data_IF_196749706332
#
_entry.id   IF_196749706332
#
_cell.length_a   1.000
_cell.length_b   1.000
_cell.length_c   1.000
_cell.angle_alpha   90.00
_cell.angle_beta   90.00
_cell.angle_gamma   90.00
#
_symmetry.space_group_name_H-M   'P 1'
#
loop_
_entity.id
_entity.type
_entity.pdbx_description
1 polymer ?
#
# COMPACT_ATOMS: atom_id res chain seq x y z
N UNK A 1 -14.65 10.71 -17.30
CA UNK A 1 -13.49 11.13 -16.15
C UNK A 1 -12.10 10.56 -16.50
N UNK A 2 -10.83 10.80 -15.73
CA UNK A 2 -9.65 10.40 -15.95
C UNK A 2 -9.64 8.90 -16.15
N UNK A 3 -10.41 8.27 -15.30
CA UNK A 3 -10.12 6.76 -14.90
C UNK A 3 -11.06 5.62 -16.32
N UNK A 4 -12.32 6.27 -16.48
CA UNK A 4 -13.08 5.88 -17.20
C UNK A 4 -12.14 6.46 -19.29
N UNK A 5 -11.38 7.14 -19.45
CA UNK A 5 -10.12 7.40 -20.60
C UNK A 5 -9.38 6.42 -20.62
N UNK A 6 -9.11 5.71 -19.59
CA UNK A 6 -7.96 4.31 -19.69
C UNK A 6 -8.78 2.85 -19.26
N UNK A 7 -10.09 3.33 -19.66
CA UNK A 7 -10.96 1.41 -18.85
C UNK A 7 -10.84 1.35 -17.61
N UNK A 8 -10.79 1.98 -16.97
CA UNK A 8 -10.28 2.12 -15.30
C UNK A 8 -11.91 1.85 -14.63
N UNK A 9 -12.69 1.10 -13.93
CA UNK A 9 -13.69 0.61 -13.72
C UNK A 9 -13.47 0.95 -12.01
N UNK A 10 -14.63 2.30 -11.75
CA UNK A 10 -14.43 2.47 -10.46
C UNK A 10 -15.61 1.60 -9.67
N UNK A 11 -14.85 0.84 -8.49
CA UNK A 11 -16.08 0.13 -7.82
C UNK A 11 -16.14 0.38 -6.28
N UNK A 12 -17.13 1.65 -6.21
CA UNK A 12 -17.33 1.87 -4.59
C UNK A 12 -17.55 0.55 -3.30
N UNK A 13 -16.91 0.39 -2.08
CA UNK A 13 -17.66 -0.18 -0.99
C UNK A 13 -19.38 -0.20 -0.69
N UNK A 14 -19.74 -1.30 -0.58
CA UNK A 14 -21.10 -1.20 -0.06
C UNK A 14 -21.37 -0.75 1.14
N UNK A 15 -22.97 0.11 1.44
CA UNK A 15 -22.63 0.76 2.64
C UNK A 15 -22.50 -0.68 3.71
N UNK A 16 -22.23 0.03 5.20
CA UNK A 16 -22.24 -0.95 6.12
C UNK A 16 -21.23 -2.54 5.89
N UNK A 17 -20.83 -2.57 4.69
CA UNK A 17 -19.44 -3.75 3.96
C UNK A 17 -18.45 -3.07 4.61
N UNK A 18 -17.93 -2.50 5.86
CA UNK A 18 -16.42 -2.01 5.67
C UNK A 18 -15.19 -3.25 5.48
N UNK A 19 -15.72 -4.53 5.73
CA UNK A 19 -14.92 -5.44 5.18
C UNK A 19 -13.93 -5.74 3.98
N UNK A 20 -14.68 -4.57 2.70
CA UNK A 20 -14.47 -5.06 1.14
C UNK A 20 -13.42 -3.38 0.90
N UNK A 21 -12.76 -2.81 2.22
CA UNK A 21 -12.34 -2.15 2.30
C UNK A 21 -10.68 -2.50 3.12
N UNK A 22 -10.96 -3.56 3.63
CA UNK A 22 -9.65 -3.96 5.07
C UNK A 22 -8.53 -4.37 4.90
N UNK A 23 -8.40 -4.40 3.22
CA UNK A 23 -6.71 -4.65 2.72
C UNK A 23 -6.11 -3.14 2.73
N UNK A 24 -6.84 -2.15 1.97
CA UNK A 24 -6.37 -0.83 2.06
C UNK A 24 -6.28 -0.12 3.65
N UNK A 25 -7.12 -0.60 4.11
CA UNK A 25 -6.95 0.08 5.70
C UNK A 25 -5.43 -0.45 6.78
N UNK A 26 -5.62 -2.07 6.58
CA UNK A 26 -4.40 -2.45 7.16
C UNK A 26 -3.07 -1.91 6.51
N UNK A 27 -3.31 -1.64 5.24
CA UNK A 27 -1.91 -1.48 4.63
C UNK A 27 -1.59 0.29 4.83
N UNK A 28 -2.41 1.43 5.09
CA UNK A 28 -2.73 2.65 5.36
C UNK A 28 -1.95 2.44 7.01
N UNK A 29 -2.43 1.99 7.76
CA UNK A 29 -2.28 1.56 9.35
C UNK A 29 -1.00 1.14 9.42
N UNK A 30 -0.37 -0.22 8.60
CA UNK A 30 1.01 0.12 8.48
C UNK A 30 2.05 1.09 7.67
N UNK A 31 1.56 2.12 7.00
CA UNK A 31 2.08 3.05 6.12
C UNK A 31 2.15 4.33 7.18
N UNK A 32 1.44 4.38 8.70
CA UNK A 32 1.42 4.93 9.39
C UNK A 32 1.77 5.00 10.63
N UNK A 33 2.34 3.19 11.14
CA UNK A 33 3.09 3.01 12.08
C UNK A 33 4.43 2.93 12.06
N UNK A 34 4.88 2.37 10.89
CA UNK A 34 5.77 1.94 10.32
C UNK A 34 6.81 3.03 9.79
N UNK A 35 6.37 3.89 9.19
CA UNK A 35 6.95 5.28 8.22
C UNK A 35 6.28 6.41 9.41
N UNK A 36 5.18 7.22 8.64
CA UNK A 36 4.95 8.35 8.73
C UNK A 36 4.70 9.33 10.51
N UNK A 37 4.69 8.08 10.92
CA UNK A 37 4.66 8.47 12.40
C UNK A 37 6.01 8.08 13.48
N UNK A 38 7.38 7.94 12.44
CA UNK A 38 8.41 7.53 12.56
C UNK A 38 9.57 8.55 12.94
N UNK A 39 8.97 9.49 11.76
CA UNK A 39 10.28 10.41 11.03
C UNK A 39 9.23 12.00 11.10
N UNK A 40 9.95 13.19 11.24
CA UNK A 40 9.50 14.48 11.08
C UNK A 40 10.01 15.06 10.41
N UNK A 41 9.79 15.53 8.92
CA UNK A 41 10.05 15.95 7.64
C UNK A 41 9.86 17.49 7.64
N UNK A 42 10.75 18.14 6.59
CA UNK A 42 10.99 19.32 6.91
C UNK A 42 10.29 20.08 5.34
N UNK A 43 10.44 19.06 4.58
CA UNK A 43 10.25 19.59 3.08
C UNK A 43 9.29 17.96 2.38
N UNK A 44 8.56 18.90 1.27
CA UNK A 44 8.07 17.25 0.54
C UNK A 44 9.02 16.59 0.08
N UNK A 45 10.07 16.80 -0.83
CA UNK A 45 10.70 16.36 -1.53
C UNK A 45 11.52 15.03 -0.77
N UNK A 46 12.52 15.38 0.70
CA UNK A 46 12.19 14.57 1.64
C UNK A 46 10.96 13.51 1.81
N UNK A 47 9.49 13.98 2.03
CA UNK A 47 8.90 12.88 2.04
C UNK A 47 8.85 11.92 1.01
N UNK A 48 9.02 12.74 0.14
CA UNK A 48 8.84 11.72 -1.15
C UNK A 48 10.07 10.53 -1.41
N UNK A 49 11.12 10.83 -1.11
CA UNK A 49 12.61 10.01 -1.07
C UNK A 49 12.19 8.81 0.06
N UNK A 50 11.53 9.28 1.34
CA UNK A 50 11.61 7.99 2.51
C UNK A 50 10.22 7.49 2.20
N UNK A 51 9.32 7.94 1.30
CA UNK A 51 8.73 7.37 1.03
C UNK A 51 8.57 5.93 0.09
N UNK A 52 9.47 6.57 -1.23
CA UNK A 52 10.19 5.60 -2.24
C UNK A 52 10.86 4.30 -1.47
N UNK A 53 11.44 5.04 -0.67
CA UNK A 53 12.56 4.03 -0.07
C UNK A 53 11.95 2.92 1.22
N UNK A 54 10.65 3.31 1.74
CA UNK A 54 9.90 2.32 2.46
C UNK A 54 9.03 1.57 1.50
N UNK A 55 8.65 1.91 0.52
CA UNK A 55 7.28 1.60 -0.34
C UNK A 55 8.32 0.15 -1.16
N UNK A 56 9.47 0.77 -1.21
CA UNK A 56 10.74 -0.37 -1.83
C UNK A 56 11.19 -1.65 -0.94
N UNK A 57 11.48 -0.93 0.49
CA UNK A 57 11.63 -2.34 1.76
C UNK A 57 10.21 -3.29 1.75
N UNK A 58 9.00 -2.19 1.70
CA UNK A 58 8.15 -3.04 2.09
C UNK A 58 7.48 -4.09 0.85
N UNK A 59 7.45 -3.46 -0.37
CA UNK A 59 7.41 -4.96 -1.70
C UNK A 59 8.29 -5.73 -1.72
N UNK A 60 9.52 -5.65 -1.47
CA UNK A 60 10.85 -6.27 -1.78
C UNK A 60 11.27 -7.22 -0.75
N UNK A 61 11.33 -6.37 0.14
CA UNK A 61 12.03 -7.10 2.02
C UNK A 61 10.87 -7.24 2.91
N UNK A 62 9.90 -7.42 3.11
CA UNK A 62 9.00 -7.25 4.37
C UNK A 62 8.43 -8.54 3.82
N UNK A 63 8.75 -9.52 4.46
CA UNK A 63 7.69 -10.77 4.63
C UNK A 63 6.67 -10.27 5.18
N UNK A 64 5.12 -11.02 4.73
CA UNK A 64 3.59 -10.72 5.34
C UNK A 64 3.09 -12.08 5.50
N UNK A 65 3.03 -12.46 6.55
CA UNK A 65 2.54 -13.60 6.43
C UNK A 65 0.61 -14.06 6.00
N UNK A 66 0.09 -13.06 5.98
CA UNK A 66 -1.32 -13.19 5.32
C UNK A 66 -1.04 -13.86 3.92
N UNK A 67 -0.07 -13.51 3.36
CA UNK A 67 0.74 -14.36 1.80
C UNK A 67 1.71 -15.43 2.25
N UNK A 68 1.71 -15.96 3.12
CA UNK A 68 2.41 -17.58 3.83
C UNK A 68 4.11 -17.13 3.94
N UNK A 69 4.40 -15.67 4.21
CA UNK A 69 5.27 -15.22 4.87
C UNK A 69 6.37 -14.63 3.54
N UNK A 70 5.90 -14.67 2.47
CA UNK A 70 7.20 -13.48 1.09
C UNK A 70 6.55 -12.78 1.03
N UNK A 71 7.22 -11.74 0.78
CA UNK A 71 7.26 -10.12 0.32
C UNK A 71 6.20 -10.18 -1.13
N UNK A 72 5.62 -8.79 -0.79
CA UNK A 72 4.22 -8.56 -2.40
C UNK A 72 4.86 -8.78 -3.56
N UNK A 73 5.78 -8.37 -3.86
CA UNK A 73 6.09 -8.41 -5.14
C UNK A 73 6.56 -9.97 -5.54
N UNK A 74 7.32 -11.31 -4.43
CA UNK A 74 7.22 -12.25 -5.04
C UNK A 74 5.32 -12.85 -5.19
N UNK A 75 4.79 -12.41 -4.49
CA UNK A 75 3.84 -12.68 -4.67
C UNK A 75 3.20 -12.57 -6.24
N UNK A 76 3.23 -11.04 -6.23
CA UNK A 76 3.05 -10.89 -7.70
C UNK A 76 3.64 -11.13 -9.09
N UNK A 77 5.01 -11.70 -8.87
CA UNK A 77 5.95 -12.26 -9.37
C UNK A 77 5.22 -13.74 -9.83
N UNK A 78 4.31 -14.70 -8.95
CA UNK A 78 3.78 -15.91 -8.61
C UNK A 78 2.66 -16.11 -9.50
N UNK A 79 1.93 -15.04 -9.54
CA UNK A 79 0.45 -14.77 -9.85
C UNK A 79 0.39 -13.83 -11.43
N UNK A 80 1.84 -14.08 -11.65
CA UNK A 80 1.90 -13.97 -13.06
C UNK A 80 2.36 -14.83 -13.87
#
# INVERSE_FOLDING_TARGET
>A
SWAEKRGIRIRYIQPGKPQQNGYAERYNRTVRYDWLNQYLFESLEEIQEFATAWLWTYNNERPHMGIGGITPAMKLKRAA
#
